data_IF_936597395225
#
_entry.id   IF_936597395225
#
_cell.length_a   1.000
_cell.length_b   1.000
_cell.length_c   1.000
_cell.angle_alpha   90.00
_cell.angle_beta   90.00
_cell.angle_gamma   90.00
#
_symmetry.space_group_name_H-M   'P 1'
#
loop_
_entity.id
_entity.type
_entity.pdbx_description
1 polymer ?
#
# COMPACT_ATOMS: atom_id res chain seq x y z
N UNK A 1 -16.69 -14.05 10.52
CA UNK A 1 -16.08 -13.51 8.98
C UNK A 1 -14.80 -12.40 9.46
N UNK A 2 -14.92 -11.82 10.11
CA UNK A 2 -13.72 -10.69 10.50
C UNK A 2 -12.58 -11.76 11.30
N UNK A 3 -13.11 -12.57 12.60
CA UNK A 3 -12.80 -13.40 13.46
C UNK A 3 -12.09 -14.43 12.70
N UNK A 4 -12.71 -14.85 11.22
CA UNK A 4 -11.89 -15.86 10.80
C UNK A 4 -11.12 -15.52 9.87
N UNK A 5 -10.88 -14.39 9.19
CA UNK A 5 -9.70 -13.64 8.55
C UNK A 5 -8.75 -13.24 9.17
N UNK A 6 -8.96 -12.51 10.82
CA UNK A 6 -7.72 -12.65 11.42
C UNK A 6 -7.11 -13.93 11.99
N UNK A 7 -7.86 -14.70 12.09
CA UNK A 7 -7.16 -16.05 12.03
C UNK A 7 -6.15 -16.55 11.08
N UNK A 8 -7.03 -16.62 9.70
CA UNK A 8 -6.11 -16.85 8.38
C UNK A 8 -4.93 -15.66 8.43
N UNK A 9 -5.12 -14.64 8.64
CA UNK A 9 -3.46 -14.05 8.88
C UNK A 9 -2.63 -14.24 9.68
N UNK A 10 -2.67 -15.06 11.28
CA UNK A 10 -1.95 -15.49 11.88
C UNK A 10 -1.20 -16.47 11.53
N UNK A 11 0.01 -16.58 11.98
CA UNK A 11 1.27 -17.03 10.72
C UNK A 11 1.07 -17.12 9.37
N UNK A 12 0.87 -16.26 9.13
CA UNK A 12 1.01 -16.17 6.98
C UNK A 12 2.35 -15.37 7.14
N UNK A 13 2.85 -15.58 5.31
CA UNK A 13 3.83 -14.72 4.93
C UNK A 13 3.60 -13.28 4.95
N UNK A 14 2.37 -12.57 4.86
CA UNK A 14 2.03 -11.93 4.40
C UNK A 14 2.63 -10.55 6.03
N UNK A 15 1.73 -11.29 6.96
CA UNK A 15 1.76 -10.73 7.87
C UNK A 15 3.45 -10.43 8.19
N UNK A 16 4.16 -11.54 8.42
CA UNK A 16 5.70 -11.73 8.60
C UNK A 16 6.38 -10.38 7.58
N UNK A 17 5.71 -10.59 6.35
CA UNK A 17 6.21 -9.49 5.23
C UNK A 17 5.97 -8.15 5.82
N UNK A 18 5.00 -7.75 6.25
CA UNK A 18 4.22 -6.30 6.65
C UNK A 18 5.52 -6.29 8.59
N UNK A 19 5.44 -6.71 8.83
CA UNK A 19 6.21 -6.63 10.12
C UNK A 19 7.65 -6.18 9.81
N UNK A 20 8.30 -7.34 9.42
CA UNK A 20 9.55 -7.09 9.21
C UNK A 20 10.25 -6.12 8.26
N UNK A 21 8.81 -5.44 7.39
CA UNK A 21 9.40 -4.04 6.97
C UNK A 21 8.78 -3.15 7.63
N UNK A 22 8.02 -3.08 8.70
CA UNK A 22 8.00 -2.27 9.75
C UNK A 22 8.91 -2.01 10.29
N UNK A 23 9.54 -3.04 10.95
CA UNK A 23 11.12 -3.29 11.88
C UNK A 23 12.00 -2.52 10.69
N UNK A 24 12.28 -2.70 10.18
CA UNK A 24 13.48 -2.47 9.18
C UNK A 24 12.72 -0.92 8.84
N UNK A 25 11.91 -0.53 8.61
CA UNK A 25 11.51 0.96 8.41
C UNK A 25 11.78 1.92 9.34
N UNK A 26 11.17 1.11 10.78
CA UNK A 26 11.63 2.12 11.92
C UNK A 26 12.89 2.22 12.66
N UNK A 27 13.28 0.78 12.50
CA UNK A 27 15.09 0.97 12.42
C UNK A 27 16.14 1.97 12.02
N UNK A 28 15.75 1.75 10.22
CA UNK A 28 16.69 1.73 9.36
C UNK A 28 17.11 3.73 9.26
N UNK A 29 15.17 4.45 9.26
CA UNK A 29 15.31 5.75 9.09
C UNK A 29 16.08 6.28 10.47
N UNK A 30 15.79 6.13 11.83
CA UNK A 30 16.28 7.21 12.88
C UNK A 30 17.52 6.53 12.78
N UNK A 31 18.73 5.59 12.73
CA UNK A 31 19.93 5.27 12.36
C UNK A 31 20.44 5.71 11.40
N UNK A 32 20.01 6.50 10.35
CA UNK A 32 20.34 7.30 8.92
C UNK A 32 20.45 7.66 9.37
N UNK A 33 19.55 9.06 9.78
CA UNK A 33 19.31 10.19 10.14
C UNK A 33 20.27 10.80 11.50
N UNK A 34 20.52 9.93 12.48
CA UNK A 34 21.83 10.11 13.50
C UNK A 34 23.01 9.82 12.89
N UNK A 35 23.52 8.93 12.18
CA UNK A 35 24.92 8.59 11.59
C UNK A 35 24.97 9.34 10.13
N UNK A 36 24.42 10.07 9.65
CA UNK A 36 24.54 10.70 8.46
C UNK A 36 24.65 12.42 8.84
N UNK A 37 25.74 13.07 9.00
CA UNK A 37 25.40 14.55 9.27
C UNK A 37 25.39 15.23 8.02
N UNK A 38 24.26 16.29 8.09
CA UNK A 38 23.62 17.26 6.99
C UNK A 38 23.23 17.10 5.80
N UNK A 39 23.08 15.34 5.19
CA UNK A 39 22.84 15.29 3.74
C UNK A 39 21.52 15.01 3.33
N UNK A 40 20.62 14.84 3.73
CA UNK A 40 19.05 14.38 3.10
C UNK A 40 18.40 14.90 4.16
N UNK A 41 17.20 15.65 3.42
CA UNK A 41 15.82 16.09 3.92
C UNK A 41 14.97 14.73 4.39
N UNK A 42 14.27 15.07 5.56
CA UNK A 42 12.68 13.81 5.81
C UNK A 42 11.99 13.28 4.83
N UNK A 43 11.92 14.13 4.10
CA UNK A 43 11.18 14.26 2.55
C UNK A 43 11.89 13.48 1.55
N UNK A 44 13.04 13.62 1.65
CA UNK A 44 13.93 12.83 0.26
C UNK A 44 14.00 10.93 1.28
N UNK A 45 13.75 10.76 2.29
CA UNK A 45 13.52 9.82 3.28
C UNK A 45 12.47 8.82 3.26
N UNK A 46 11.43 9.49 3.39
CA UNK A 46 9.92 8.95 3.24
C UNK A 46 9.84 8.78 1.48
N UNK A 47 10.38 9.64 0.79
CA UNK A 47 10.02 9.30 -0.79
C UNK A 47 10.93 8.03 -1.12
N UNK A 48 12.21 7.82 0.01
CA UNK A 48 12.65 6.60 -0.31
C UNK A 48 11.99 5.07 0.46
N UNK A 49 11.46 5.29 1.01
CA UNK A 49 10.42 4.30 1.65
C UNK A 49 9.05 4.15 1.15
N UNK A 50 8.77 4.96 0.11
CA UNK A 50 7.74 5.15 -0.85
C UNK A 50 8.35 3.97 -1.42
N UNK A 51 9.16 4.03 -2.60
CA UNK A 51 10.06 2.93 -3.33
C UNK A 51 9.62 1.73 -3.06
N UNK A 52 9.80 1.80 -1.85
CA UNK A 52 9.25 -0.15 -1.52
C UNK A 52 7.52 -0.38 -1.69
N UNK A 53 6.72 0.59 -1.60
CA UNK A 53 5.42 0.19 -1.02
C UNK A 53 4.94 -0.44 -2.70
N UNK A 54 5.41 -0.45 -3.70
CA UNK A 54 4.80 -0.94 -4.83
C UNK A 54 4.28 -2.26 -4.76
N UNK A 55 6.06 -2.63 -4.31
CA UNK A 55 6.08 -3.69 -4.83
C UNK A 55 6.36 -5.06 -3.36
N UNK A 56 5.91 -4.03 -2.22
CA UNK A 56 5.06 -5.02 -1.49
C UNK A 56 4.08 -5.25 -1.24
N UNK A 57 3.05 -4.17 -2.00
CA UNK A 57 1.30 -4.29 -1.75
C UNK A 57 1.48 -5.33 -2.98
N UNK A 58 2.50 -5.64 -4.42
CA UNK A 58 1.94 -6.44 -5.04
C UNK A 58 2.16 -7.93 -4.80
N UNK A 59 3.36 -8.16 -3.90
CA UNK A 59 3.27 -9.53 -3.27
C UNK A 59 2.60 -9.63 -2.35
N UNK A 60 1.58 -8.67 -1.50
CA UNK A 60 0.72 -9.00 -0.10
C UNK A 60 -0.46 -9.47 -0.83
N UNK A 61 -0.95 -8.79 -2.33
CA UNK A 61 -1.80 -9.31 -3.31
C UNK A 61 -2.18 -10.15 -3.67
N UNK A 62 -0.60 -10.68 -4.41
CA UNK A 62 0.01 -12.41 -4.83
C UNK A 62 -0.38 -13.12 -3.71
N UNK A 63 0.19 -13.22 -2.48
CA UNK A 63 0.18 -14.60 -1.73
C UNK A 63 -1.69 -14.13 -0.88
N UNK A 64 -1.95 -13.07 -1.10
CA UNK A 64 -3.25 -12.92 -0.66
C UNK A 64 -4.10 -13.55 -1.04
N UNK A 65 -4.12 -13.63 -2.30
CA UNK A 65 -4.99 -14.58 -3.55
C UNK A 65 -4.63 -15.83 -3.87
N UNK A 66 -3.11 -16.51 -3.30
CA UNK A 66 -2.48 -17.51 -3.39
C UNK A 66 -3.31 -18.20 -2.32
N UNK A 67 -3.49 -17.68 -1.14
CA UNK A 67 -3.62 -18.23 0.15
C UNK A 67 -5.06 -18.61 0.18
N UNK A 68 -6.22 -17.75 -0.65
CA UNK A 68 -7.65 -18.23 -0.92
C UNK A 68 -7.48 -19.36 -1.74
N UNK A 69 -6.94 -19.42 -2.64
CA UNK A 69 -7.36 -20.98 -3.71
C UNK A 69 -6.61 -21.83 -2.73
N UNK A 70 -5.58 -21.88 -2.01
CA UNK A 70 -5.44 -22.81 -0.90
C UNK A 70 -6.06 -22.99 -0.22
N UNK A 71 -7.04 -22.02 0.07
CA UNK A 71 -7.65 -22.46 1.73
C UNK A 71 -8.94 -22.63 1.27
N UNK A 72 -9.31 -23.00 0.40
CA UNK A 72 -10.52 -22.83 -0.30
C UNK A 72 -11.11 -24.54 -1.19
N UNK A 73 -9.89 -24.88 -1.73
CA UNK A 73 -9.69 -26.14 -2.52
C UNK A 73 -10.42 -25.51 -3.71
N UNK A 74 -10.21 -24.31 -4.09
CA UNK A 74 -10.91 -23.45 -5.82
C UNK A 74 -12.05 -23.88 -5.70
N UNK A 75 -13.14 -24.61 -4.68
CA UNK A 75 -14.90 -24.98 -5.02
C UNK A 75 -15.51 -24.18 -4.55
N UNK A 76 -15.06 -22.99 -3.70
CA UNK A 76 -16.20 -22.51 -2.98
C UNK A 76 -15.95 -20.68 -2.92
N UNK A 77 -15.26 -20.14 -3.12
CA UNK A 77 -14.92 -18.54 -3.94
C UNK A 77 -16.59 -18.40 -4.78
N UNK A 78 -16.79 -19.37 -5.49
CA UNK A 78 -17.38 -18.31 -6.42
C UNK A 78 -19.13 -18.08 -6.07
N UNK A 79 -19.38 -19.57 -5.93
CA UNK A 79 -20.09 -20.41 -4.74
C UNK A 79 -21.11 -19.05 -3.58
N UNK A 80 -19.50 -18.71 -2.86
CA UNK A 80 -19.74 -18.07 -1.67
C UNK A 80 -20.89 -16.63 -1.64
N UNK A 81 -21.67 -17.23 -1.07
CA UNK A 81 -23.35 -15.88 -1.55
C UNK A 81 -22.38 -14.51 -0.88
N UNK A 82 -21.61 -14.11 -0.06
CA UNK A 82 -21.11 -12.76 0.22
C UNK A 82 -19.66 -12.66 0.27
N UNK A 83 -19.16 -13.35 -1.22
CA UNK A 83 -17.99 -12.86 -1.68
C UNK A 83 -17.07 -11.74 -1.92
N UNK A 84 -18.13 -10.40 -2.35
CA UNK A 84 -17.73 -9.00 -2.01
C UNK A 84 -17.35 -8.56 -0.55
N UNK A 85 -18.28 -9.14 0.45
CA UNK A 85 -17.85 -8.93 1.57
C UNK A 85 -16.74 -9.42 1.94
N UNK A 86 -16.23 -10.78 2.15
CA UNK A 86 -14.88 -11.70 2.07
C UNK A 86 -13.60 -10.63 2.08
N UNK A 87 -13.73 -9.79 0.53
CA UNK A 87 -12.50 -9.24 -0.39
C UNK A 87 -12.68 -7.50 0.69
N UNK A 88 -13.94 -7.52 0.85
CA UNK A 88 -14.05 -6.41 1.52
C UNK A 88 -12.94 -6.56 3.40
N UNK A 89 -13.46 -7.26 3.74
CA UNK A 89 -13.07 -7.81 5.44
C UNK A 89 -11.32 -7.83 4.64
N UNK A 90 -10.99 -8.82 3.73
CA UNK A 90 -9.56 -8.80 3.60
C UNK A 90 -8.50 -7.62 3.23
N UNK A 91 -9.51 -6.88 2.84
CA UNK A 91 -8.67 -5.51 2.16
C UNK A 91 -8.71 -4.31 3.53
N UNK A 92 -9.79 -4.61 4.39
CA UNK A 92 -9.83 -4.31 5.48
C UNK A 92 -8.56 -4.55 6.15
N UNK A 93 -8.65 -5.87 6.77
CA UNK A 93 -7.96 -6.32 7.16
C UNK A 93 -6.41 -5.82 7.28
N UNK A 94 -5.70 -5.84 5.41
CA UNK A 94 -4.86 -5.62 5.46
C UNK A 94 -4.05 -4.22 5.85
N UNK A 95 -5.27 -3.48 4.75
CA UNK A 95 -5.03 -1.94 5.66
C UNK A 95 -4.93 -1.69 6.34
N UNK A 96 -5.57 -2.04 7.70
CA UNK A 96 -5.16 -1.81 8.99
C UNK A 96 -3.72 -2.32 9.94
N UNK A 97 -3.52 -3.32 9.37
CA UNK A 97 -1.77 -4.06 9.30
C UNK A 97 -1.02 -3.19 8.58
N UNK A 98 -1.24 -2.40 7.41
CA UNK A 98 -0.07 -1.43 6.56
C UNK A 98 -0.43 -0.07 7.30
N UNK A 99 -1.04 -0.36 8.41
CA UNK A 99 -0.91 0.68 9.23
C UNK A 99 -0.04 1.40 10.27
N UNK A 100 1.34 0.01 10.12
CA UNK A 100 2.44 0.01 11.01
C UNK A 100 3.69 -0.08 10.33
N UNK A 101 3.98 0.26 8.89
CA UNK A 101 4.90 0.94 8.59
C UNK A 101 4.65 2.53 8.17
N UNK A 102 3.23 2.49 7.85
CA UNK A 102 2.87 3.83 7.24
C UNK A 102 2.92 4.63 8.76
N UNK A 103 1.50 4.76 8.62
CA UNK A 103 1.09 6.09 10.29
C UNK A 103 1.92 5.74 11.33
N UNK A 104 2.30 4.63 12.00
CA UNK A 104 3.05 4.04 13.67
C UNK A 104 4.23 4.35 13.08
N UNK A 105 4.91 3.66 11.85
CA UNK A 105 6.59 3.75 11.90
C UNK A 105 6.59 5.52 11.61
N UNK A 106 5.75 6.06 10.61
CA UNK A 106 6.72 7.49 10.43
C UNK A 106 5.70 8.47 11.50
N UNK A 107 5.01 8.63 13.14
CA UNK A 107 4.78 8.68 13.86
C UNK A 107 5.76 8.58 15.31
N UNK A 108 6.14 7.23 15.47
CA UNK A 108 7.58 6.78 16.00
C UNK A 108 8.58 8.04 15.39
N UNK A 109 9.08 7.41 14.06
CA UNK A 109 10.30 8.55 13.23
C UNK A 109 10.18 9.90 13.85
N UNK A 110 9.00 10.58 13.80
CA UNK A 110 8.66 11.95 13.89
C UNK A 110 8.90 12.52 15.32
N UNK A 111 8.14 11.65 15.80
CA UNK A 111 8.40 11.75 17.42
C UNK A 111 10.43 12.13 18.29
N UNK A 112 11.03 11.06 17.61
CA UNK A 112 12.36 11.00 17.36
C UNK A 112 12.92 12.17 17.04
N UNK A 113 12.80 12.43 15.84
CA UNK A 113 13.35 13.69 15.19
C UNK A 113 12.84 14.74 15.68
N UNK A 114 11.70 14.97 16.59
CA UNK A 114 11.08 16.01 17.27
C UNK A 114 10.65 17.12 15.89
N UNK A 115 10.09 16.82 14.34
CA UNK A 115 9.20 17.35 13.72
C UNK A 115 8.16 17.31 12.86
N UNK A 116 7.22 18.08 14.12
CA UNK A 116 6.02 17.74 13.90
C UNK A 116 4.88 18.34 12.49
N UNK A 117 5.58 19.19 12.32
CA UNK A 117 4.22 20.45 11.34
C UNK A 117 4.90 19.18 10.05
N UNK A 118 6.08 18.67 9.82
CA UNK A 118 5.70 18.30 8.19
C UNK A 118 5.72 16.88 8.62
N UNK A 119 5.51 16.23 9.67
CA UNK A 119 5.42 14.94 9.87
C UNK A 119 4.35 14.45 10.21
N UNK A 120 2.63 15.05 9.89
CA UNK A 120 1.24 14.77 10.26
C UNK A 120 1.02 14.09 8.40
N UNK A 121 1.58 15.19 7.68
CA UNK A 121 1.45 15.04 6.57
C UNK A 121 2.22 13.65 5.45
N UNK A 122 3.52 13.73 6.26
CA UNK A 122 4.27 12.29 5.73
C UNK A 122 3.40 11.30 6.03
N UNK A 123 2.92 11.24 7.06
CA UNK A 123 2.50 9.63 7.86
C UNK A 123 1.05 9.68 7.04
N UNK A 124 0.07 10.62 6.92
CA UNK A 124 -1.00 10.49 6.12
C UNK A 124 -0.77 9.92 4.74
N UNK A 125 0.49 11.03 4.11
CA UNK A 125 0.67 10.35 2.67
C UNK A 125 1.30 9.24 2.45
N UNK A 126 2.14 8.56 3.61
CA UNK A 126 2.69 7.17 3.54
C UNK A 126 1.52 6.20 3.52
N UNK A 127 0.36 6.43 4.42
CA UNK A 127 -0.73 5.65 4.97
C UNK A 127 -1.45 5.89 3.10
N UNK A 128 -2.09 6.74 3.07
CA UNK A 128 -2.98 7.00 1.78
C UNK A 128 -1.96 6.23 0.41
N UNK A 129 -0.61 6.65 0.16
CA UNK A 129 -0.28 5.69 -0.63
C UNK A 129 -0.19 3.98 -0.34
N UNK A 130 -0.02 3.74 0.79
CA UNK A 130 0.42 2.35 0.59
C UNK A 130 -1.48 1.65 0.49
N UNK A 131 -2.18 1.79 1.18
CA UNK A 131 -3.23 1.66 0.97
C UNK A 131 -3.73 1.72 -0.36
N UNK A 132 -3.66 2.75 -0.95
CA UNK A 132 -4.25 2.81 -2.17
C UNK A 132 -3.21 1.93 -3.01
N UNK A 133 -2.30 1.89 -3.07
CA UNK A 133 -1.76 0.50 -3.80
C UNK A 133 -1.56 -0.84 -3.48
N UNK A 134 -2.39 -1.12 -2.05
CA UNK A 134 -2.69 -2.14 -1.65
C UNK A 134 -4.15 -2.39 -2.53
N UNK A 135 -5.38 -1.58 -2.77
CA UNK A 135 -6.58 -1.89 -3.43
C UNK A 135 -6.11 -2.43 -5.37
N UNK A 136 -5.22 -1.07 -5.62
CA UNK A 136 -4.70 -1.70 -6.59
C UNK A 136 -4.06 -2.51 -7.47
N UNK A 137 -3.05 -2.60 -6.72
CA UNK A 137 -3.13 -4.36 -6.70
C UNK A 137 -3.68 -5.93 -6.66
N UNK A 138 -4.37 -5.38 -5.52
CA UNK A 138 -5.38 -6.54 -5.68
C UNK A 138 -6.42 -6.59 -6.69
N UNK A 139 -6.71 -5.01 -7.59
CA UNK A 139 -7.25 -5.47 -8.93
C UNK A 139 -6.69 -5.78 -9.84
N UNK A 140 -5.26 -5.25 -10.01
CA UNK A 140 -4.31 -5.70 -11.07
C UNK A 140 -4.37 -7.53 -10.95
N UNK A 141 -3.98 -7.71 -9.31
CA UNK A 141 -3.99 -9.24 -9.48
C UNK A 141 -4.99 -9.90 -9.70
N UNK A 142 -6.18 -9.42 -9.75
CA UNK A 142 -7.59 -10.18 -10.05
C UNK A 142 -7.41 -10.18 -11.93
N UNK A 143 -7.24 -8.78 -12.24
CA UNK A 143 -7.37 -8.68 -14.05
C UNK A 143 -6.22 -9.36 -14.84
N UNK A 144 -4.88 -9.27 -14.12
CA UNK A 144 -4.06 -10.07 -15.21
C UNK A 144 -3.32 -11.12 -14.32
N UNK A 145 -1.98 -10.93 -14.89
CA UNK A 145 -1.10 -12.44 -13.38
C UNK A 145 -0.17 -11.50 -12.61
N UNK A 146 0.75 -12.44 -11.42
CA UNK A 146 1.23 -12.15 -10.72
C UNK A 146 2.45 -11.55 -11.54
N UNK A 147 3.19 -11.77 -12.91
CA UNK A 147 4.20 -11.48 -13.50
C UNK A 147 3.94 -9.90 -13.76
N UNK A 148 2.78 -10.10 -14.14
CA UNK A 148 2.32 -8.23 -14.80
C UNK A 148 2.27 -7.55 -13.32
N UNK A 149 1.64 -7.66 -12.72
CA UNK A 149 1.50 -7.56 -11.23
C UNK A 149 2.64 -6.54 -11.14
N UNK A 150 3.77 -7.37 -10.82
CA UNK A 150 5.34 -7.07 -10.45
C UNK A 150 5.62 -5.94 -11.51
N UNK A 151 6.01 -6.29 -12.40
CA UNK A 151 6.10 -5.41 -13.60
C UNK A 151 5.36 -3.86 -13.53
N UNK A 152 4.54 -4.00 -13.08
CA UNK A 152 3.45 -2.61 -12.62
C UNK A 152 4.05 -1.99 -11.32
N UNK A 153 4.64 -2.81 -11.04
CA UNK A 153 4.57 -2.02 -9.48
C UNK A 153 5.96 -1.76 -9.85
N UNK A 154 7.24 -2.49 -10.90
CA UNK A 154 8.18 -1.59 -10.90
C UNK A 154 8.35 -0.53 -11.62
N UNK A 155 7.07 -0.34 -12.45
CA UNK A 155 6.77 1.00 -13.57
C UNK A 155 6.78 2.42 -12.27
N UNK A 156 5.27 1.65 -11.29
CA UNK A 156 4.92 2.74 -10.40
C UNK A 156 6.17 3.41 -9.09
N UNK A 157 7.58 2.23 -9.15
CA UNK A 157 8.48 2.73 -8.56
C UNK A 157 9.37 3.65 -9.39
N UNK A 158 9.68 3.64 -11.18
CA UNK A 158 9.96 4.67 -11.61
C UNK A 158 9.19 6.27 -11.97
N UNK A 159 7.91 5.88 -11.62
CA UNK A 159 6.60 7.02 -12.06
C UNK A 159 6.89 8.17 -10.04
N UNK A 160 7.53 7.04 -9.33
CA UNK A 160 7.82 7.38 -7.68
C UNK A 160 8.83 8.31 -8.36
N UNK A 161 9.73 7.87 -8.48
CA UNK A 161 11.11 8.54 -8.60
C UNK A 161 10.86 9.84 -9.79
N UNK A 162 10.32 9.94 -10.74
CA UNK A 162 9.74 10.89 -11.61
C UNK A 162 9.12 12.22 -10.40
N UNK A 163 8.07 11.44 -10.10
CA UNK A 163 7.02 12.39 -9.49
C UNK A 163 8.22 13.08 -8.16
N UNK A 164 9.24 12.77 -7.40
CA UNK A 164 10.13 13.26 -6.58
C UNK A 164 10.63 14.19 -7.32
N UNK A 165 10.84 14.35 -8.52
CA UNK A 165 11.48 15.19 -9.31
C UNK A 165 10.86 16.43 -10.18
N UNK A 166 9.68 16.17 -9.46
CA UNK A 166 8.49 17.01 -9.56
C UNK A 166 7.98 17.29 -11.00
N UNK A 167 7.87 15.92 -11.56
CA UNK A 167 7.48 16.10 -12.80
C UNK A 167 6.39 16.01 -13.27
N UNK A 168 5.64 15.68 -12.29
CA UNK A 168 4.05 15.16 -12.25
C UNK A 168 3.17 15.92 -11.43
N UNK A 169 3.67 17.11 -11.04
CA UNK A 169 2.99 18.32 -10.00
C UNK A 169 1.83 18.71 -11.07
N UNK A 170 1.45 18.33 -11.95
CA UNK A 170 0.20 19.08 -12.71
C UNK A 170 -0.42 17.83 -13.99
N UNK A 171 -0.19 16.63 -13.12
CA UNK A 171 -0.43 15.38 -13.60
C UNK A 171 -1.73 14.91 -12.70
N UNK A 172 -3.13 15.18 -12.89
CA UNK A 172 -4.36 14.42 -12.10
C UNK A 172 -4.67 12.71 -12.45
N UNK A 173 -4.31 12.01 -13.29
CA UNK A 173 -4.49 11.10 -13.96
C UNK A 173 -3.72 9.56 -13.52
N UNK A 174 -2.76 9.69 -12.71
CA UNK A 174 -1.61 9.33 -12.26
C UNK A 174 -1.52 9.56 -10.11
N UNK A 175 -2.41 8.38 -9.95
CA UNK A 175 -2.99 8.41 -8.47
C UNK A 175 -2.09 8.51 -7.62
N UNK A 176 -1.02 7.42 -7.76
CA UNK A 176 0.27 6.97 -7.29
C UNK A 176 1.48 8.03 -7.24
N UNK A 177 1.11 9.25 -7.76
CA UNK A 177 1.90 10.66 -7.70
C UNK A 177 1.42 11.62 -6.58
N UNK A 178 0.34 11.37 -6.04
CA UNK A 178 -0.53 11.97 -5.15
C UNK A 178 -0.17 12.15 -4.01
N UNK A 179 0.44 11.36 -3.78
CA UNK A 179 0.99 11.54 -2.08
C UNK A 179 2.92 11.65 -2.32
N UNK A 180 3.48 11.66 -3.17
CA UNK A 180 4.85 12.63 -3.17
C UNK A 180 4.71 14.22 -3.47
N UNK A 181 3.33 14.28 -4.19
CA UNK A 181 3.30 16.04 -4.62
C UNK A 181 3.03 16.39 -3.41
N UNK A 182 1.99 15.99 -2.62
CA UNK A 182 1.66 16.57 -1.30
C UNK A 182 2.32 16.31 -0.74
N UNK A 183 3.59 15.57 -0.53
CA UNK A 183 5.09 15.64 0.45
C UNK A 183 5.58 16.88 -0.19
N UNK A 184 6.36 17.03 -1.22
CA UNK A 184 6.96 18.10 -1.67
C UNK A 184 6.16 19.71 -1.78
N UNK A 185 4.98 19.40 -2.49
CA UNK A 185 4.10 21.29 -1.90
C UNK A 185 3.72 20.97 -1.04
N UNK A 186 4.05 20.67 0.12
CA UNK A 186 2.86 20.55 1.48
C UNK A 186 1.91 21.05 1.61
N UNK A 187 0.98 20.54 0.48
CA UNK A 187 -0.23 20.59 0.21
C UNK A 187 -1.64 19.18 0.48
N UNK A 188 -2.58 19.52 1.18
CA UNK A 188 -3.64 18.05 1.25
C UNK A 188 -4.59 18.13 0.06
N UNK A 189 -4.64 19.00 -0.89
CA UNK A 189 -5.59 18.71 -2.15
C UNK A 189 -5.15 17.68 -2.65
N UNK A 190 -3.92 17.14 -3.25
CA UNK A 190 -3.62 15.78 -3.66
C UNK A 190 -4.20 14.86 -3.31
N UNK A 191 -4.01 14.88 -1.66
CA UNK A 191 -4.84 13.60 -0.89
C UNK A 191 -6.08 13.48 -1.08
N UNK A 192 -6.93 14.72 -1.05
CA UNK A 192 -8.36 14.61 -1.68
C UNK A 192 -8.88 13.85 -2.48
N UNK A 193 -8.07 14.34 -3.69
CA UNK A 193 -7.92 13.60 -5.06
C UNK A 193 -7.89 12.19 -5.05
N UNK A 194 -6.41 11.73 -4.04
CA UNK A 194 -6.57 10.06 -4.26
C UNK A 194 -7.35 9.73 -3.24
N UNK A 195 -8.30 10.31 -2.74
CA UNK A 195 -9.36 9.32 -1.88
C UNK A 195 -10.69 9.14 -2.82
N UNK A 196 -10.81 9.86 -3.77
CA UNK A 196 -11.43 9.10 -4.75
C UNK A 196 -11.28 8.10 -6.26
N UNK A 197 -9.98 8.21 -6.37
CA UNK A 197 -9.01 6.94 -6.79
C UNK A 197 -9.35 5.96 -5.61
N UNK A 198 -9.28 5.95 -5.17
CA UNK A 198 -9.27 4.69 -3.81
C UNK A 198 -10.55 4.10 -3.71
N UNK A 199 -11.58 4.45 -3.97
CA UNK A 199 -12.85 4.65 -3.47
C UNK A 199 -13.63 3.87 -5.29
N UNK A 200 -12.67 4.73 -6.36
CA UNK A 200 -13.06 3.83 -7.64
C UNK A 200 -12.17 2.68 -7.83
N UNK A 201 -10.78 2.30 -7.33
CA UNK A 201 -10.72 1.24 -7.43
C UNK A 201 -11.01 -0.03 -6.78
N UNK A 202 -11.30 0.55 -5.76
CA UNK A 202 -12.21 -0.35 -4.73
C UNK A 202 -13.10 -0.97 -5.25
N UNK A 203 -14.26 -0.45 -6.13
CA UNK A 203 -15.42 -0.59 -6.25
C UNK A 203 -14.73 -1.30 -7.79
N UNK A 204 -14.00 -1.35 -8.75
CA UNK A 204 -13.95 -1.57 -9.88
C UNK A 204 -13.52 -3.05 -8.93
N UNK A 205 -11.93 -3.29 -8.46
CA UNK A 205 -11.67 -4.35 -8.12
C UNK A 205 -12.94 -5.47 -7.60
N UNK A 206 -13.75 -5.14 -6.38
CA UNK A 206 -15.54 -5.94 -5.88
C UNK A 206 -16.47 -6.32 -7.43
N UNK A 207 -16.36 -5.43 -8.66
CA UNK A 207 -16.94 -5.39 -9.68
C UNK A 207 -16.04 -6.81 -10.14
N UNK A 208 -14.75 -6.96 -10.52
CA UNK A 208 -13.78 -7.98 -11.45
C UNK A 208 -14.05 -9.26 -10.13
N UNK A 209 -13.95 -9.62 -9.13
CA UNK A 209 -13.96 -10.09 -8.42
C UNK A 209 -15.00 -10.96 -8.91
N UNK A 210 -16.22 -10.53 -8.96
CA UNK A 210 -17.42 -10.94 -9.35
C UNK A 210 -16.86 -12.30 -10.93
N UNK A 211 -16.39 -11.39 -11.51
CA UNK A 211 -16.40 -12.29 -12.97
C UNK A 211 -15.25 -13.55 -13.18
N UNK A 212 -14.27 -13.09 -12.76
CA UNK A 212 -12.60 -14.05 -13.23
C UNK A 212 -13.06 -15.05 -11.62
N UNK A 213 -13.77 -15.25 -10.56
CA UNK A 213 -13.62 -16.06 -9.85
C UNK A 213 -14.66 -17.49 -10.27
N UNK A 214 -15.21 -17.05 -11.96
CA UNK A 214 -16.43 -17.95 -12.53
C UNK A 214 -15.51 -19.15 -13.27
N UNK A 215 -14.44 -18.72 -13.79
CA UNK A 215 -13.70 -19.76 -14.35
C UNK A 215 -12.41 -20.03 -14.37
N UNK A 216 -12.13 -21.47 -14.20
CA UNK A 216 -11.64 -22.08 -13.89
C UNK A 216 -11.87 -23.42 -13.37
#
# INVERSE_FOLDING_TARGET
MLRSELLKLKNTTCLYLIISFSILQTLSIPLYVRFVPNGISLTNLAILSFLCYPLLTAFLSILGIEQEKLANHYQEISSYPKKRLLWLVKLLITDLALTLPSLFGWLIINLLLKNWINGLLLMISSWMLIVFLNHFHYFIQVCLSSTSNIVISIVEIIFIIFASNKVFLTIHWLPFTFPINSVLTTEWTPLNTLSYWLVGITLLFIYFVDFKVKVE
#
